data_IF_660297591141
#
_entry.id   IF_660297591141
#
_cell.length_a   1.000
_cell.length_b   1.000
_cell.length_c   1.000
_cell.angle_alpha   90.00
_cell.angle_beta   90.00
_cell.angle_gamma   90.00
#
_symmetry.space_group_name_H-M   'P 1'
#
loop_
_entity.id
_entity.type
_entity.pdbx_description
1 polymer ?
#
# COMPACT_ATOMS: atom_id res chain seq x y z
N UNK A 1 15.01 -2.39 -0.97
CA UNK A 1 15.12 -1.89 -0.07
C UNK A 1 15.96 -2.34 1.26
N UNK A 2 15.91 -1.98 2.26
CA UNK A 2 16.90 -2.27 3.27
C UNK A 2 15.79 -3.14 4.56
N UNK A 3 14.62 -3.71 4.40
CA UNK A 3 13.89 -4.31 4.95
C UNK A 3 13.50 -3.65 6.73
N UNK A 4 13.38 -2.64 6.85
CA UNK A 4 12.60 -1.90 8.25
C UNK A 4 11.50 -2.31 8.29
N UNK A 5 10.36 -2.22 7.66
CA UNK A 5 8.99 -3.21 7.90
C UNK A 5 9.13 -4.44 6.27
N UNK A 6 8.68 -5.67 7.00
CA UNK A 6 8.89 -7.15 6.29
C UNK A 6 7.47 -6.89 5.21
N UNK A 7 7.31 -7.22 4.07
CA UNK A 7 6.34 -7.45 3.06
C UNK A 7 5.81 -6.22 2.73
N UNK A 8 6.46 -5.24 2.83
CA UNK A 8 6.06 -3.76 2.25
C UNK A 8 6.30 -2.95 1.73
N UNK A 9 5.99 -2.92 0.04
CA UNK A 9 6.86 -1.56 -0.92
C UNK A 9 6.07 -0.10 -0.36
N UNK A 10 6.68 0.50 -0.29
CA UNK A 10 6.46 1.99 0.00
C UNK A 10 6.84 3.19 -0.90
N UNK A 11 5.42 4.03 -1.46
CA UNK A 11 6.07 4.96 -1.98
C UNK A 11 6.05 6.70 -1.43
N UNK A 12 6.44 7.63 -1.81
CA UNK A 12 6.30 8.86 -1.43
C UNK A 12 6.05 9.94 -2.37
N UNK A 13 5.39 11.04 -1.62
CA UNK A 13 4.74 12.02 -2.98
C UNK A 13 4.14 11.25 -3.39
N UNK A 14 3.54 10.35 -2.96
CA UNK A 14 2.52 9.66 -3.52
C UNK A 14 1.25 10.08 -4.38
N UNK A 15 0.17 10.49 -3.94
CA UNK A 15 -0.78 11.33 -4.67
C UNK A 15 -0.32 12.59 -5.62
N UNK A 16 0.40 13.53 -5.10
CA UNK A 16 0.97 14.66 -5.94
C UNK A 16 1.87 13.83 -7.12
N UNK A 17 2.27 13.39 -7.12
CA UNK A 17 2.72 12.62 -8.30
C UNK A 17 2.39 11.71 -9.13
N UNK A 18 0.88 11.35 -8.74
CA UNK A 18 -0.04 10.44 -9.42
C UNK A 18 0.28 8.73 -9.93
N UNK A 19 1.17 8.26 -8.21
CA UNK A 19 1.90 7.60 -8.12
C UNK A 19 0.67 5.98 -8.32
N UNK A 20 -0.13 6.37 -8.29
CA UNK A 20 -1.31 4.92 -8.15
C UNK A 20 -0.95 3.78 -8.89
N UNK A 21 -0.70 4.41 -10.22
CA UNK A 21 -0.41 3.29 -11.32
C UNK A 21 0.66 2.43 -11.31
N UNK A 22 1.92 2.96 -10.51
CA UNK A 22 3.44 2.43 -10.49
C UNK A 22 3.34 1.48 -9.29
N UNK A 23 2.29 1.47 -7.87
CA UNK A 23 2.30 1.13 -6.85
C UNK A 23 1.29 0.15 -7.12
N UNK A 24 0.71 0.10 -7.82
CA UNK A 24 -0.35 -0.92 -8.40
C UNK A 24 0.37 -2.34 -9.27
N UNK A 25 0.93 -1.02 -9.97
CA UNK A 25 2.27 -2.02 -11.14
C UNK A 25 3.29 -2.89 -9.67
N UNK A 26 3.79 -2.39 -8.92
CA UNK A 26 4.47 -3.11 -7.95
C UNK A 26 3.87 -4.26 -7.20
N UNK A 27 2.80 -3.65 -6.50
CA UNK A 27 2.00 -4.90 -5.94
C UNK A 27 1.32 -5.79 -6.96
N UNK A 28 1.49 -5.58 -7.84
CA UNK A 28 0.68 -6.94 -8.97
C UNK A 28 1.77 -7.32 -9.32
N UNK A 29 3.36 -7.34 -9.20
CA UNK A 29 3.97 -8.09 -9.26
C UNK A 29 4.26 -9.69 -8.48
N UNK A 30 3.95 -9.19 -7.05
CA UNK A 30 4.27 -10.29 -5.65
C UNK A 30 2.78 -9.35 -4.92
N UNK A 31 1.56 -9.96 -5.25
CA UNK A 31 0.09 -9.72 -4.31
C UNK A 31 0.63 -9.97 -2.82
N UNK A 32 1.45 -10.63 -1.97
CA UNK A 32 1.84 -10.97 -1.33
C UNK A 32 2.42 -9.69 -0.57
N UNK A 33 2.80 -8.81 -1.11
CA UNK A 33 3.68 -7.76 -0.64
C UNK A 33 2.11 -6.48 -0.38
N UNK A 34 2.34 -5.73 0.82
CA UNK A 34 1.65 -4.93 1.00
C UNK A 34 1.76 -3.50 0.47
N UNK A 35 1.36 -2.28 -0.39
CA UNK A 35 1.40 -1.35 -0.65
C UNK A 35 1.17 -0.38 0.15
N UNK A 36 1.96 0.33 0.40
CA UNK A 36 1.72 1.88 1.30
C UNK A 36 2.22 3.41 0.68
N UNK A 37 1.18 3.96 0.04
CA UNK A 37 1.80 5.09 -0.50
C UNK A 37 1.73 6.18 0.47
N UNK A 38 2.37 6.70 0.99
CA UNK A 38 2.68 8.20 1.79
C UNK A 38 2.55 9.64 0.66
N UNK A 39 1.51 10.62 0.91
CA UNK A 39 1.23 11.90 0.41
C UNK A 39 2.64 12.75 1.11
N UNK A 40 2.88 13.86 0.55
CA UNK A 40 3.57 14.74 1.00
C UNK A 40 3.14 15.29 2.46
N UNK A 41 4.15 15.89 3.41
CA UNK A 41 4.01 16.42 4.99
C UNK A 41 2.87 15.15 5.43
N UNK A 42 3.52 13.85 5.11
CA UNK A 42 2.58 12.63 6.09
C UNK A 42 3.56 11.37 6.05
N UNK A 43 3.39 10.98 7.24
CA UNK A 43 4.01 9.88 7.60
C UNK A 43 3.64 8.40 8.40
N UNK A 44 3.66 7.67 8.45
CA UNK A 44 3.64 6.65 9.03
C UNK A 44 4.65 6.43 10.55
N UNK A 45 4.08 5.68 11.80
CA UNK A 45 4.94 5.52 12.73
C UNK A 45 4.78 4.04 12.77
N UNK A 46 5.53 3.38 12.75
CA UNK A 46 5.64 2.02 13.15
C UNK A 46 5.64 1.32 14.66
N UNK A 47 5.09 0.61 14.99
CA UNK A 47 5.08 -0.06 16.16
C UNK A 47 5.32 -1.38 16.52
N UNK A 48 6.00 -1.83 17.43
CA UNK A 48 6.29 -3.06 17.94
C UNK A 48 4.90 -4.10 18.17
N UNK A 49 4.08 -3.54 17.83
CA UNK A 49 2.63 -4.33 17.32
C UNK A 49 2.53 -4.71 16.44
N UNK A 50 3.43 -4.36 15.44
CA UNK A 50 3.13 -4.65 13.77
C UNK A 50 2.02 -3.37 12.85
N UNK A 51 1.84 -2.84 13.78
CA UNK A 51 0.43 -1.66 13.33
C UNK A 51 1.61 -0.34 13.26
N UNK A 52 0.56 0.27 12.42
CA UNK A 52 1.62 1.62 12.03
C UNK A 52 -0.21 2.80 12.49
N UNK A 53 0.34 4.20 12.82
CA UNK A 53 -0.21 5.13 12.97
C UNK A 53 -0.02 6.34 11.92
N UNK A 54 -0.94 7.11 11.19
CA UNK A 54 -0.96 7.42 10.54
C UNK A 54 -0.84 9.33 11.27
N UNK A 55 0.35 10.20 10.61
CA UNK A 55 0.54 11.24 11.21
C UNK A 55 1.02 12.13 9.86
N UNK A 56 0.84 13.46 10.34
CA UNK A 56 0.91 14.66 9.10
C UNK A 56 -0.78 15.19 8.88
N UNK A 57 -0.59 15.77 7.77
CA UNK A 57 -1.81 16.61 6.97
C UNK A 57 -2.66 15.86 6.45
N UNK A 58 -2.13 15.11 5.21
CA UNK A 58 -2.78 14.25 4.11
C UNK A 58 -2.87 13.04 4.74
N UNK A 59 -2.74 11.73 3.69
CA UNK A 59 -3.29 10.89 3.55
C UNK A 59 -2.38 9.35 3.74
N UNK A 60 -2.57 8.42 4.13
CA UNK A 60 -1.58 6.87 3.69
C UNK A 60 -2.55 6.09 2.71
N UNK A 61 -2.31 5.70 1.52
CA UNK A 61 -2.86 5.02 0.98
C UNK A 61 -2.63 3.31 1.16
N UNK A 62 -3.38 2.63 1.56
CA UNK A 62 -2.76 1.54 1.55
C UNK A 62 -3.74 0.31 0.51
N UNK A 63 -2.52 -0.41 -1.16
CA UNK A 63 -2.70 -1.69 -1.55
C UNK A 63 -2.51 -2.77 -0.73
N UNK A 64 -3.77 -3.60 -0.50
CA UNK A 64 -3.88 -4.66 -0.71
C UNK A 64 -4.55 -5.88 -1.59
N UNK A 65 -3.16 -6.17 -2.69
CA UNK A 65 -2.99 -7.88 -3.67
C UNK A 65 -3.37 -9.25 -2.69
N UNK A 66 -3.32 -9.39 -1.67
CA UNK A 66 -3.57 -10.95 -1.07
C UNK A 66 -4.95 -11.85 -1.71
N UNK A 67 -5.94 -11.05 -1.52
CA UNK A 67 -7.15 -11.75 -1.91
C UNK A 67 -7.23 -11.54 -3.57
N UNK A 68 -6.36 -11.29 -4.58
CA UNK A 68 -6.37 -10.86 -6.28
C UNK A 68 -6.89 -11.78 -6.59
N UNK A 69 -7.76 -12.09 -7.50
CA UNK A 69 -8.00 -13.49 -7.86
C UNK A 69 -7.35 -13.52 -9.24
N UNK A 70 -6.60 -12.56 -10.12
CA UNK A 70 -6.06 -12.58 -11.26
C UNK A 70 -5.05 -11.63 -11.82
N UNK A 71 -4.13 -11.81 -11.74
CA UNK A 71 -3.45 -10.09 -12.55
C UNK A 71 -2.52 -11.65 -13.90
N UNK A 72 -2.10 -10.35 -14.62
CA UNK A 72 -1.67 -10.63 -16.10
C UNK A 72 -0.09 -10.42 -15.95
N UNK A 73 0.48 -10.20 -15.19
CA UNK A 73 1.97 -9.81 -14.44
C UNK A 73 3.15 -11.36 -14.90
N UNK A 74 2.64 -12.07 -14.47
CA UNK A 74 3.45 -13.54 -15.20
C UNK A 74 3.91 -13.43 -16.38
N UNK A 75 2.87 -13.48 -17.03
CA UNK A 75 2.77 -13.59 -18.93
C UNK A 75 2.50 -12.59 -19.34
N UNK A 76 2.83 -11.37 -18.58
CA UNK A 76 2.80 -10.24 -19.68
C UNK A 76 4.26 -9.48 -20.37
N UNK A 77 4.58 -9.03 -21.26
CA UNK A 77 5.49 -8.08 -21.87
C UNK A 77 5.45 -6.82 -21.25
N UNK A 78 6.35 -5.79 -20.70
CA UNK A 78 6.57 -4.74 -20.46
C UNK A 78 5.49 -3.75 -21.15
N UNK A 79 5.04 -3.92 -22.02
CA UNK A 79 4.43 -2.97 -22.60
C UNK A 79 3.08 -3.36 -22.61
N UNK A 80 2.57 -4.50 -21.64
CA UNK A 80 1.25 -4.81 -21.92
C UNK A 80 -0.06 -4.18 -20.76
N UNK A 81 -1.02 -3.67 -21.23
CA UNK A 81 -1.86 -3.26 -20.02
C UNK A 81 -2.56 -4.23 -18.78
N UNK A 82 -1.66 -3.40 -17.65
CA UNK A 82 -2.14 -4.02 -16.38
C UNK A 82 -3.03 -3.92 -16.03
N UNK A 83 -3.61 -5.61 -15.91
CA UNK A 83 -4.75 -6.36 -15.33
C UNK A 83 -4.58 -6.70 -14.04
N UNK A 84 -5.13 -5.55 -12.64
CA UNK A 84 -5.29 -6.52 -11.86
C UNK A 84 -6.26 -6.52 -10.74
N UNK A 85 -7.05 -7.74 -10.46
CA UNK A 85 -8.84 -7.92 -9.68
C UNK A 85 -8.58 -7.99 -8.51
N UNK A 86 -9.82 -7.47 -7.67
CA UNK A 86 -9.79 -7.91 -6.29
C UNK A 86 -8.73 -7.45 -5.17
N UNK A 87 -8.71 -5.80 -5.73
CA UNK A 87 -7.34 -5.43 -4.93
C UNK A 87 -8.22 -4.26 -3.80
N UNK A 88 -8.04 -4.41 -2.79
CA UNK A 88 -8.18 -3.45 -1.27
C UNK A 88 -7.69 -2.66 -1.00
N UNK A 89 -8.32 -1.07 -1.32
CA UNK A 89 -7.83 -0.11 -0.81
C UNK A 89 -8.30 0.53 0.30
N UNK A 90 -7.08 1.12 0.80
CA UNK A 90 -7.97 1.92 2.18
C UNK A 90 -7.26 3.33 2.00
N UNK A 91 -7.58 4.31 2.37
CA UNK A 91 -7.45 5.37 2.49
C UNK A 91 -7.36 6.63 3.84
N UNK A 92 -6.03 6.44 4.40
CA UNK A 92 -6.46 6.84 6.14
C UNK A 92 -5.67 7.88 6.14
N UNK A 93 -6.35 8.55 6.58
CA UNK A 93 -5.83 10.21 7.30
C UNK A 93 -5.06 10.35 8.07
N UNK A 94 -4.28 11.55 9.37
CA UNK A 94 -3.85 11.29 10.38
C UNK A 94 -5.10 10.42 11.07
N UNK A 95 -4.26 10.22 11.94
CA UNK A 95 -5.01 9.69 13.73
C UNK A 95 -5.65 8.35 13.46
N UNK A 96 -5.57 7.73 12.16
CA UNK A 96 -5.80 6.48 11.88
C UNK A 96 -4.86 5.32 11.85
N UNK A 97 -5.25 4.28 12.48
CA UNK A 97 -4.39 2.76 12.77
C UNK A 97 -4.36 1.93 11.38
N UNK A 98 -3.29 1.16 11.61
CA UNK A 98 -3.53 0.13 10.48
C UNK A 98 -2.85 -1.44 11.26
N UNK A 99 -3.27 -2.42 11.08
CA UNK A 99 -2.86 -3.65 11.90
C UNK A 99 -2.15 -4.25 10.05
N UNK A 100 -0.34 -4.47 9.95
CA UNK A 100 0.00 -4.83 9.08
C UNK A 100 -0.36 -6.01 8.91
N UNK A 101 -0.66 -7.54 9.91
CA UNK A 101 -0.46 -8.57 10.27
C UNK A 101 -1.84 -9.17 9.62
N UNK A 102 -2.99 -8.49 10.48
CA UNK A 102 -4.49 -8.42 9.70
C UNK A 102 -4.83 -7.99 8.30
N UNK A 103 -3.77 -7.03 8.20
CA UNK A 103 -4.22 -5.82 6.71
C UNK A 103 -5.62 -5.24 6.84
N UNK A 104 -6.01 -5.14 8.29
CA UNK A 104 -7.26 -4.13 8.43
C UNK A 104 -6.74 -2.74 8.93
N UNK A 105 -7.84 -1.96 8.76
CA UNK A 105 -7.51 -0.79 9.82
C UNK A 105 -8.30 -0.98 10.95
N UNK A 106 -7.71 -0.33 11.80
CA UNK A 106 -7.98 -0.18 13.04
C UNK A 106 -9.23 1.23 13.09
N UNK A 107 -10.28 1.14 12.81
CA UNK A 107 -10.94 2.02 13.71
C UNK A 107 -11.43 1.90 14.79
N UNK A 108 -11.02 3.33 15.72
CA UNK A 108 -11.36 4.05 16.74
C UNK A 108 -13.07 4.21 16.40
N UNK A 109 -13.62 3.42 17.19
CA UNK A 109 -14.94 4.16 17.53
C UNK A 109 -15.09 5.00 18.71
#
# INVERSE_FOLDING_TARGET
GIGLIDGVVIDQHFAERGRIGRLLAAVSQNPKVLGIGIDEDTAIVVRPNHSFEVLGSNAVTVLDGINCNYTNVSESHPDDILAFTDVVLHILPAGYEYDLLCRLPMLRR
#
